data_IF_774815971180
#
_entry.id   IF_774815971180
#
_cell.length_a   1.000
_cell.length_b   1.000
_cell.length_c   1.000
_cell.angle_alpha   90.00
_cell.angle_beta   90.00
_cell.angle_gamma   90.00
#
_symmetry.space_group_name_H-M   'P 1'
#
loop_
_entity.id
_entity.type
_entity.pdbx_description
1 polymer ?
#
# COMPACT_ATOMS: atom_id res chain seq x y z
N UNK A 1 -1.32 -2.29 1.75
CA UNK A 1 -2.28 -2.22 0.07
C UNK A 1 -2.93 -0.52 0.38
N UNK A 2 -2.94 -0.09 -0.91
CA UNK A 2 -3.95 1.34 -1.11
C UNK A 2 -4.23 0.70 -2.87
N UNK A 3 -5.70 0.91 -3.02
CA UNK A 3 -6.63 0.84 -3.99
C UNK A 3 -6.74 2.76 -4.26
N UNK A 4 -7.28 2.88 -5.91
CA UNK A 4 -6.78 4.30 -6.16
C UNK A 4 -7.90 3.97 -7.72
N UNK A 5 -9.20 4.77 -7.52
CA UNK A 5 -10.13 5.16 -8.88
C UNK A 5 -9.39 5.30 -10.07
N UNK A 6 -9.38 4.27 -10.89
CA UNK A 6 -10.09 4.89 -12.52
C UNK A 6 -10.87 5.07 -13.44
N UNK A 7 -10.88 5.91 -14.29
CA UNK A 7 -12.07 5.61 -15.29
C UNK A 7 -12.63 4.56 -15.62
N UNK A 8 -13.58 3.90 -15.33
CA UNK A 8 -14.48 2.85 -15.73
C UNK A 8 -14.41 2.96 -17.29
N UNK A 9 -13.82 1.22 -17.11
CA UNK A 9 -13.61 0.84 -18.74
C UNK A 9 -15.05 0.40 -19.70
N UNK A 10 -15.38 0.37 -20.46
CA UNK A 10 -16.53 0.32 -21.52
C UNK A 10 -16.17 -1.14 -22.26
N UNK A 11 -16.83 -2.32 -21.87
CA UNK A 11 -17.99 -2.69 -21.05
C UNK A 11 -17.26 -2.25 -19.45
N UNK A 12 -18.13 -2.80 -18.42
CA UNK A 12 -17.70 -3.52 -17.38
C UNK A 12 -16.97 -4.75 -17.48
N UNK A 13 -16.10 -4.26 -16.41
CA UNK A 13 -15.16 -5.29 -16.48
C UNK A 13 -14.80 -5.96 -14.62
N UNK A 14 -15.25 -6.86 -14.29
CA UNK A 14 -14.63 -7.52 -12.93
C UNK A 14 -13.34 -7.33 -12.35
N UNK A 15 -12.30 -7.58 -13.44
CA UNK A 15 -11.44 -7.21 -13.30
C UNK A 15 -10.49 -5.93 -12.90
N UNK A 16 -11.32 -5.36 -12.87
CA UNK A 16 -10.82 -3.85 -12.34
C UNK A 16 -11.18 -3.63 -10.67
N UNK A 17 -12.67 -4.51 -10.63
CA UNK A 17 -13.60 -3.85 -9.50
C UNK A 17 -12.72 -3.89 -8.22
N UNK A 18 -12.79 -2.80 -7.14
CA UNK A 18 -12.44 -2.65 -6.02
C UNK A 18 -14.05 -2.67 -4.85
N UNK A 19 -13.90 -3.70 -4.03
CA UNK A 19 -14.94 -3.54 -3.25
C UNK A 19 -14.85 -2.30 -1.96
N UNK A 20 -13.37 -2.05 -2.09
CA UNK A 20 -13.30 -0.33 -0.96
C UNK A 20 -14.43 0.49 -1.18
N UNK A 21 -14.32 1.00 -2.67
CA UNK A 21 -15.05 1.66 -3.24
C UNK A 21 -16.46 1.88 -4.19
N UNK A 22 -16.83 0.30 -4.75
CA UNK A 22 -17.47 0.26 -5.49
C UNK A 22 -17.65 0.32 -6.92
N UNK A 23 -16.14 0.20 -7.51
CA UNK A 23 -16.17 0.95 -8.78
C UNK A 23 -15.03 0.29 -9.24
N UNK A 24 -14.06 0.74 -10.58
CA UNK A 24 -12.84 0.35 -11.03
C UNK A 24 -11.48 1.20 -10.40
N UNK A 25 -10.60 -0.03 -10.19
CA UNK A 25 -9.33 0.81 -9.60
C UNK A 25 -8.38 -0.10 -10.02
N UNK A 26 -6.83 0.44 -9.52
CA UNK A 26 -5.77 -0.13 -9.27
C UNK A 26 -5.02 0.04 -8.09
N UNK A 27 -4.81 -1.49 -7.91
CA UNK A 27 -4.08 -1.65 -6.22
C UNK A 27 -2.39 -1.21 -6.25
N UNK A 28 -1.90 -0.68 -5.08
CA UNK A 28 -0.36 -0.76 -4.96
C UNK A 28 -0.45 -1.32 -3.84
N UNK A 29 1.19 -2.27 -3.31
CA UNK A 29 1.84 -2.30 -2.07
C UNK A 29 2.50 -0.92 -1.69
N UNK A 30 2.79 -0.53 -0.69
CA UNK A 30 3.47 0.24 0.10
C UNK A 30 4.03 -0.49 1.38
N UNK A 31 5.09 -0.51 1.75
CA UNK A 31 5.84 -1.07 2.97
C UNK A 31 6.96 0.25 3.50
N UNK A 32 6.87 0.16 4.62
CA UNK A 32 7.60 1.06 5.86
C UNK A 32 8.52 0.26 5.92
N UNK A 33 9.54 1.74 6.61
CA UNK A 33 10.59 0.56 7.51
C UNK A 33 9.74 0.97 9.01
N UNK A 34 9.77 -0.36 9.47
CA UNK A 34 9.17 0.19 11.12
C UNK A 34 10.27 0.64 11.92
N UNK A 35 11.57 0.75 12.00
CA UNK A 35 11.81 1.81 12.84
C UNK A 35 12.47 3.27 12.17
N UNK A 36 12.41 3.29 10.95
CA UNK A 36 12.47 4.95 10.32
C UNK A 36 11.20 5.44 9.75
N UNK A 37 9.92 4.81 9.34
CA UNK A 37 9.13 5.47 9.01
C UNK A 37 9.11 5.65 7.73
N UNK A 38 10.34 5.22 7.12
CA UNK A 38 11.08 5.42 5.64
C UNK A 38 10.07 4.63 4.81
N UNK A 39 9.63 5.16 3.54
CA UNK A 39 9.46 3.94 2.18
C UNK A 39 10.34 3.53 2.07
N UNK A 40 9.87 1.99 1.59
CA UNK A 40 11.13 1.17 1.57
C UNK A 40 11.01 0.22 0.63
N UNK A 41 9.32 0.30 0.02
CA UNK A 41 8.96 -0.87 -1.00
C UNK A 41 7.94 -0.08 -1.42
N UNK A 42 7.61 0.16 -2.68
CA UNK A 42 6.37 0.13 -3.49
C UNK A 42 6.07 -0.61 -4.99
N UNK A 43 4.80 -1.33 -5.18
CA UNK A 43 4.77 -2.06 -6.14
C UNK A 43 3.27 -1.95 -6.78
N UNK A 44 2.84 -2.16 -7.52
CA UNK A 44 1.75 -2.70 -8.15
C UNK A 44 1.18 -1.89 -9.59
N UNK A 45 0.32 -1.54 -9.17
CA UNK A 45 -0.41 -0.86 -10.95
C UNK A 45 -1.26 -1.72 -11.46
N UNK A 46 -1.86 -2.99 -10.91
CA UNK A 46 -2.64 -3.85 -11.23
C UNK A 46 -4.14 -3.78 -10.90
N UNK A 47 -4.69 -4.00 -12.12
CA UNK A 47 -5.99 -4.30 -11.51
C UNK A 47 -6.86 -5.07 -10.01
N UNK A 48 -7.62 -4.21 -9.13
CA UNK A 48 -8.15 -4.26 -8.37
C UNK A 48 -9.12 -6.15 -7.99
N UNK A 49 -10.13 -6.17 -8.86
CA UNK A 49 -10.30 -7.65 -8.75
C UNK A 49 -9.78 -8.74 -9.18
N UNK A 50 -9.05 -8.15 -10.12
CA UNK A 50 -8.02 -9.93 -10.63
C UNK A 50 -6.54 -10.27 -9.25
N UNK A 51 -6.28 -9.19 -8.94
CA UNK A 51 -5.01 -9.09 -8.19
C UNK A 51 -5.50 -8.71 -6.94
N UNK A 52 -5.94 -9.79 -5.60
CA UNK A 52 -6.22 -9.52 -4.36
C UNK A 52 -4.63 -9.17 -3.61
N UNK A 53 -4.77 -8.51 -2.48
CA UNK A 53 -3.67 -8.40 -1.27
C UNK A 53 -2.87 -9.39 -1.53
N UNK A 54 -3.19 -10.67 -0.84
CA UNK A 54 -2.43 -11.70 -0.72
C UNK A 54 -1.21 -12.27 -1.73
N UNK A 55 -2.08 -11.84 -3.45
CA UNK A 55 -1.75 -12.42 -4.26
C UNK A 55 -0.28 -11.69 -5.22
N UNK A 56 -0.60 -10.17 -4.69
CA UNK A 56 0.19 -9.53 -5.24
C UNK A 56 1.61 -9.66 -4.13
N UNK A 57 1.12 -9.55 -2.84
CA UNK A 57 2.28 -10.05 -2.14
C UNK A 57 3.20 -11.28 -2.66
N UNK A 58 2.69 -11.93 -2.79
CA UNK A 58 3.22 -13.28 -2.94
C UNK A 58 4.06 -13.30 -4.49
N UNK A 59 3.34 -12.57 -5.34
CA UNK A 59 3.78 -12.38 -6.87
C UNK A 59 5.66 -11.80 -6.20
N UNK A 60 5.61 -10.20 -5.85
CA UNK A 60 6.47 -9.27 -5.86
C UNK A 60 7.50 -9.52 -4.27
N UNK A 61 6.18 -8.88 -3.50
CA UNK A 61 6.72 -8.86 -2.20
C UNK A 61 7.94 -9.60 -1.24
N UNK A 62 6.57 -11.09 -1.06
CA UNK A 62 7.89 -11.83 -0.48
C UNK A 62 9.22 -12.23 -1.49
N UNK A 63 9.72 -11.98 -2.76
CA UNK A 63 10.76 -12.42 -2.97
C UNK A 63 11.53 -11.15 -2.89
N UNK A 64 11.48 -10.35 -2.39
CA UNK A 64 12.40 -9.00 -1.82
C UNK A 64 12.66 -9.20 0.01
N UNK A 65 11.51 -10.08 0.89
CA UNK A 65 11.82 -9.62 2.09
C UNK A 65 13.16 -10.74 1.92
N UNK A 66 13.74 -10.48 3.19
CA UNK A 66 15.28 -11.16 3.60
C UNK A 66 14.44 -12.59 4.37
N UNK A 67 15.57 -14.02 4.19
CA UNK A 67 14.96 -15.51 4.48
C UNK A 67 15.12 -15.33 5.82
N UNK A 68 13.60 -15.50 6.69
CA UNK A 68 13.49 -15.64 8.40
C UNK A 68 12.77 -14.27 8.13
N UNK A 69 13.09 -13.03 7.48
CA UNK A 69 12.39 -11.75 8.14
C UNK A 69 11.01 -12.03 7.86
N UNK A 70 10.31 -11.01 9.05
CA UNK A 70 8.67 -11.20 9.01
C UNK A 70 7.94 -9.57 9.15
N UNK A 71 7.29 -9.81 8.34
CA UNK A 71 6.47 -8.34 7.80
C UNK A 71 5.27 -8.18 8.91
N UNK A 72 5.12 -6.95 9.61
CA UNK A 72 3.82 -6.43 10.01
C UNK A 72 2.99 -6.06 9.14
N UNK A 73 2.48 -7.20 8.59
CA UNK A 73 0.56 -6.90 8.15
C UNK A 73 -0.89 -6.80 8.52
N UNK A 74 -1.69 -6.49 7.71
CA UNK A 74 -3.41 -6.49 8.21
C UNK A 74 -3.63 -8.51 8.24
N UNK A 75 -4.04 -8.50 9.18
CA UNK A 75 -5.36 -10.14 8.91
C UNK A 75 -5.46 -10.86 7.98
N UNK A 76 -5.74 -9.50 6.50
CA UNK A 76 -6.08 -10.08 5.09
C UNK A 76 -4.67 -11.07 4.68
N UNK A 77 -3.23 -10.95 5.13
CA UNK A 77 -2.18 -10.96 4.77
C UNK A 77 -1.87 -12.57 5.78
N UNK A 78 -2.58 -13.84 5.39
CA UNK A 78 -3.01 -14.98 6.01
C UNK A 78 -1.60 -15.83 5.58
N UNK A 79 -0.20 -15.66 5.79
CA UNK A 79 0.79 -16.30 5.46
C UNK A 79 1.72 -16.48 6.40
N UNK A 80 1.94 -17.35 7.43
CA UNK A 80 2.83 -16.96 8.62
C UNK A 80 4.35 -17.33 8.09
N UNK A 81 4.67 -17.58 7.30
CA UNK A 81 6.22 -17.35 7.13
C UNK A 81 6.72 -16.15 6.43
N UNK A 82 5.86 -15.56 6.26
CA UNK A 82 5.90 -14.46 6.03
C UNK A 82 5.51 -12.81 6.52
N UNK A 83 4.37 -12.66 7.23
CA UNK A 83 4.00 -12.01 7.64
C UNK A 83 3.61 -12.32 8.79
N UNK A 84 3.33 -11.11 10.10
CA UNK A 84 2.57 -11.27 11.09
C UNK A 84 1.77 -10.20 11.40
N UNK A 85 0.60 -10.71 11.83
CA UNK A 85 -0.55 -9.60 12.03
C UNK A 85 -0.57 -9.21 13.68
N UNK A 86 -1.31 -8.23 13.89
CA UNK A 86 -1.85 -7.94 15.44
C UNK A 86 -2.49 -9.26 16.36
N UNK A 87 -2.03 -9.90 16.68
CA UNK A 87 -2.95 -10.96 17.72
C UNK A 87 -2.85 -10.66 19.08
N UNK A 88 -4.09 -10.83 19.87
CA UNK A 88 -4.36 -10.19 20.94
C UNK A 88 -3.05 -10.94 21.98
N UNK A 89 -2.29 -12.40 21.68
CA UNK A 89 -1.49 -12.92 22.38
C UNK A 89 0.28 -12.11 21.81
N UNK A 90 0.06 -10.91 21.38
CA UNK A 90 1.50 -10.71 21.43
C UNK A 90 1.97 -9.47 22.00
N UNK A 91 3.14 -9.81 22.71
CA UNK A 91 3.31 -9.06 24.17
C UNK A 91 3.18 -7.04 24.09
N UNK A 92 3.10 -6.68 23.29
CA UNK A 92 2.53 -4.97 22.98
C UNK A 92 1.38 -4.45 21.85
N UNK A 93 0.16 -5.00 22.16
CA UNK A 93 -0.57 -4.56 21.24
C UNK A 93 -0.58 -3.25 20.93
N UNK A 94 -0.17 -2.00 21.91
CA UNK A 94 -0.33 -0.74 21.53
C UNK A 94 0.53 -0.62 20.36
N UNK A 95 1.51 -0.92 20.40
CA UNK A 95 2.69 -0.77 19.21
C UNK A 95 2.95 -0.87 18.42
N UNK A 96 1.60 -2.43 18.21
CA UNK A 96 1.52 -2.46 16.82
C UNK A 96 0.08 -1.52 16.03
N UNK A 97 -0.54 -1.29 17.14
CA UNK A 97 -1.32 -0.21 16.61
C UNK A 97 -0.41 1.52 15.68
N UNK A 98 0.11 1.72 16.67
CA UNK A 98 1.25 2.66 16.65
C UNK A 98 2.05 2.34 15.04
N UNK A 99 2.22 1.37 14.73
CA UNK A 99 3.02 0.96 13.35
C UNK A 99 1.93 1.07 12.47
N UNK A 100 0.99 0.46 12.49
CA UNK A 100 -0.04 0.88 11.73
C UNK A 100 -0.39 1.76 11.10
N UNK A 101 -1.05 3.06 12.26
CA UNK A 101 -1.23 4.24 12.47
C UNK A 101 -0.60 4.99 11.42
N UNK A 102 0.66 4.88 11.53
CA UNK A 102 2.00 5.33 10.80
C UNK A 102 2.35 5.07 9.55
N UNK A 103 1.59 3.90 9.53
CA UNK A 103 1.72 3.12 7.59
C UNK A 103 0.43 4.18 6.90
N UNK A 104 -0.65 3.99 7.80
CA UNK A 104 -1.64 5.21 7.35
C UNK A 104 -1.63 6.44 7.52
N UNK A 105 -1.01 6.68 7.57
CA UNK A 105 -0.48 8.34 7.98
C UNK A 105 0.44 8.36 6.71
N UNK A 106 1.45 7.92 6.17
CA UNK A 106 2.39 7.65 4.83
C UNK A 106 0.82 8.12 3.43
N UNK A 107 0.31 6.68 3.82
CA UNK A 107 -0.99 6.66 2.81
C UNK A 107 -1.79 8.01 2.39
N UNK A 108 -1.99 8.45 3.62
CA UNK A 108 -2.60 10.22 3.78
C UNK A 108 -2.41 10.60 3.23
N UNK A 109 -0.79 11.00 3.35
CA UNK A 109 0.16 12.13 2.65
C UNK A 109 0.48 11.81 1.26
N UNK A 110 0.28 10.65 0.56
CA UNK A 110 0.46 10.26 -0.55
C UNK A 110 -0.49 10.40 -1.30
N UNK A 111 -1.95 10.15 -0.61
CA UNK A 111 -3.69 10.66 -1.29
C UNK A 111 -3.97 12.14 -1.20
N UNK A 112 -2.76 13.07 -0.74
CA UNK A 112 -3.05 14.67 -1.05
C UNK A 112 -2.51 15.22 -2.02
N UNK A 113 -1.63 14.48 -2.95
CA UNK A 113 -1.75 14.12 -4.50
C UNK A 113 -2.75 14.16 -5.00
N UNK A 114 -3.69 14.95 -6.11
CA UNK A 114 -4.57 15.15 -6.51
C UNK A 114 -4.72 13.77 -7.71
N UNK A 115 -3.87 13.70 -7.88
CA UNK A 115 -3.70 11.81 -9.35
C UNK A 115 -3.95 10.71 -8.12
N UNK A 116 -3.30 10.92 -7.31
CA UNK A 116 -3.98 9.99 -6.07
C UNK A 116 -5.45 9.98 -5.24
N UNK A 117 -6.08 10.95 -5.45
CA UNK A 117 -7.24 11.06 -4.16
C UNK A 117 -8.48 11.22 -5.56
N UNK A 118 -8.21 11.53 -6.78
CA UNK A 118 -9.16 11.64 -7.41
C UNK A 118 -9.25 10.38 -8.74
N UNK A 119 -10.61 10.40 -9.17
CA UNK A 119 -10.53 9.38 -10.03
C UNK A 119 -9.61 9.62 -11.39
N UNK A 120 -8.46 9.25 -11.69
CA UNK A 120 -7.39 9.21 -12.53
C UNK A 120 -8.46 8.82 -13.90
N UNK A 121 -7.99 10.07 -15.01
CA UNK A 121 -8.88 9.71 -16.05
C UNK A 121 -7.80 9.98 -17.53
N UNK A 122 -6.68 9.77 -17.18
CA UNK A 122 -5.47 9.60 -18.10
C UNK A 122 -5.23 7.97 -18.55
N UNK A 123 -4.48 7.70 -19.57
CA UNK A 123 -3.85 6.28 -19.98
C UNK A 123 -3.35 5.37 -18.39
N UNK A 124 -4.02 4.46 -18.26
CA UNK A 124 -4.31 3.59 -17.28
C UNK A 124 -2.45 3.51 -17.37
N UNK A 125 -1.56 3.02 -18.03
CA UNK A 125 -0.25 2.54 -18.30
C UNK A 125 0.64 4.02 -17.44
N UNK A 126 0.13 4.67 -17.49
CA UNK A 126 0.57 6.34 -16.73
C UNK A 126 0.47 6.39 -15.65
N UNK A 127 -0.68 5.62 -14.53
CA UNK A 127 -0.59 5.79 -13.32
C UNK A 127 0.12 5.57 -12.19
N UNK A 128 0.98 3.71 -12.56
CA UNK A 128 2.57 3.51 -12.14
C UNK A 128 3.31 4.65 -12.04
N UNK A 129 3.64 5.21 -12.82
CA UNK A 129 4.38 6.06 -12.83
C UNK A 129 3.87 7.31 -11.95
N UNK A 130 2.98 7.78 -12.30
CA UNK A 130 2.50 8.86 -11.46
C UNK A 130 2.42 8.36 -9.50
N UNK A 131 2.07 7.57 -9.25
CA UNK A 131 2.44 6.74 -8.14
C UNK A 131 3.63 6.33 -7.60
N UNK A 132 4.53 6.36 -8.49
CA UNK A 132 5.91 6.39 -8.29
C UNK A 132 6.82 7.85 -7.70
N UNK A 133 6.40 8.69 -8.89
CA UNK A 133 6.53 9.71 -8.59
C UNK A 133 6.15 10.21 -7.39
N UNK A 134 5.06 10.09 -6.31
CA UNK A 134 4.14 10.59 -5.55
C UNK A 134 4.68 9.98 -4.25
N UNK A 135 5.01 8.48 -4.35
CA UNK A 135 5.44 8.05 -3.57
C UNK A 135 7.51 8.92 -2.92
N UNK A 136 8.08 8.80 -4.49
CA UNK A 136 9.25 9.39 -4.08
C UNK A 136 9.34 10.90 -3.43
N UNK A 137 8.19 11.72 -3.99
CA UNK A 137 8.48 13.13 -3.42
C UNK A 137 7.22 12.97 -1.87
N UNK A 138 6.71 12.08 -1.23
CA UNK A 138 6.30 11.88 -0.23
C UNK A 138 7.76 11.60 0.80
N UNK A 139 8.55 10.55 0.32
CA UNK A 139 9.54 10.72 0.88
C UNK A 139 10.54 11.62 1.15
N UNK A 140 10.81 12.19 -0.06
CA UNK A 140 11.95 13.67 0.09
C UNK A 140 10.65 14.67 1.30
N UNK A 141 9.37 14.72 1.28
CA UNK A 141 9.05 15.44 2.33
C UNK A 141 8.83 14.89 3.93
N UNK A 142 9.27 13.59 4.05
CA UNK A 142 9.21 13.02 5.47
C UNK A 142 11.14 13.35 5.71
N UNK A 143 11.71 12.97 4.23
CA UNK A 143 13.15 13.48 4.79
C UNK A 143 13.24 15.24 5.17
N UNK A 144 12.72 16.04 4.35
CA UNK A 144 13.07 17.55 4.27
C UNK A 144 12.11 18.53 5.34
N UNK A 145 12.13 17.54 6.24
CA UNK A 145 11.21 18.83 7.83
C UNK A 145 9.83 18.12 7.77
N UNK A 146 9.41 17.01 7.25
CA UNK A 146 7.69 16.78 7.86
C UNK A 146 8.17 15.16 8.53
N UNK A 147 8.67 15.15 9.27
CA UNK A 147 9.08 13.28 9.96
C UNK A 147 7.73 12.90 10.44
N UNK A 148 7.60 11.53 10.38
CA UNK A 148 6.56 10.64 11.41
C UNK A 148 6.76 10.64 12.37
N UNK A 149 5.74 10.65 12.84
CA UNK A 149 6.07 10.35 14.64
C UNK A 149 6.82 8.72 14.60
N UNK A 150 7.40 8.78 15.88
CA UNK A 150 8.15 7.78 16.67
C UNK A 150 6.82 6.62 17.03
N UNK A 151 7.71 5.54 16.78
CA UNK A 151 7.09 3.80 17.47
C UNK A 151 7.88 2.81 18.33
#
# INVERSE_FOLDING_TARGET
MADFRIQEQIPFDRKWYSHKFHGPGLRYEVGICIRTGNIVWVNGGLPCGEWPDLRLARDSYISMVRRGELTLADKGYNDPNYFIYPCPHLQNPRRHKDIMARHETVNKRMKQFGVLSRVFRHSIDLHPKCFHAVANLTQLSLENGEPLYQV
#
